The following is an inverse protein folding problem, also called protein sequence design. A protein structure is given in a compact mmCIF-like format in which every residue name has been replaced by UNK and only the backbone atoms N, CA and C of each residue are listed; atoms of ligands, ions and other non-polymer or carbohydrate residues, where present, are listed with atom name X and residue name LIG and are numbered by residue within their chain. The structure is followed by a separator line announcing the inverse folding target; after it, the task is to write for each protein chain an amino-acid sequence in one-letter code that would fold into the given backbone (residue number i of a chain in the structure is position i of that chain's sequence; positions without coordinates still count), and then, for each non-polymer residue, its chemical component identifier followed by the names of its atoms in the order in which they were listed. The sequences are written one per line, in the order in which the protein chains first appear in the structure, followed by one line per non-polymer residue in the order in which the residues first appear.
data_IF_755200921592
#
_entry.id   IF_755200921592
#
_cell.length_a   1.000
_cell.length_b   1.000
_cell.length_c   1.000
_cell.angle_alpha   90.00
_cell.angle_beta   90.00
_cell.angle_gamma   90.00
#
_symmetry.space_group_name_H-M   'P 1'
#
loop_
_entity.id
_entity.type
_entity.pdbx_description
1 polymer ?
#
# COMPACT_ATOMS: atom_id res chain seq x y z
N UNK A 1 7.80 0.62 -10.48
CA UNK A 1 6.57 0.14 -9.70
C UNK A 1 5.53 1.06 -9.59
N UNK A 2 5.36 2.12 -10.69
CA UNK A 2 4.01 2.75 -10.94
C UNK A 2 3.24 3.67 -9.72
N UNK A 3 4.39 4.19 -8.99
CA UNK A 3 4.26 4.62 -7.69
C UNK A 3 5.08 5.06 -7.34
N UNK A 4 5.12 6.60 -6.62
CA UNK A 4 5.91 7.41 -6.07
C UNK A 4 7.04 6.49 -4.93
N UNK A 5 8.05 6.82 -4.71
CA UNK A 5 8.78 6.45 -3.73
C UNK A 5 8.55 6.97 -1.83
N UNK A 6 7.76 8.10 -1.52
CA UNK A 6 7.51 8.33 -0.77
C UNK A 6 6.09 7.36 -0.45
N UNK A 7 4.95 6.76 -1.57
CA UNK A 7 4.20 6.22 -1.40
C UNK A 7 4.76 4.35 -1.08
N UNK A 8 5.92 4.21 -1.64
CA UNK A 8 6.86 3.23 -1.41
C UNK A 8 7.59 2.65 -0.06
N UNK A 9 7.78 3.84 0.26
CA UNK A 9 8.41 4.44 2.05
C UNK A 9 7.41 3.79 3.31
N UNK A 10 5.93 4.42 2.42
CA UNK A 10 4.99 4.13 3.59
C UNK A 10 4.24 2.64 3.32
N UNK A 11 4.40 1.70 2.38
CA UNK A 11 3.76 0.65 2.33
C UNK A 11 5.12 -0.56 2.67
N UNK A 12 6.48 -0.08 2.64
CA UNK A 12 7.31 -0.48 3.38
C UNK A 12 7.88 -0.82 4.77
N UNK A 13 6.92 0.46 4.97
CA UNK A 13 7.01 0.68 6.63
C UNK A 13 5.63 -0.32 7.45
N UNK A 14 4.81 -0.44 6.21
CA UNK A 14 3.45 -1.29 7.04
C UNK A 14 3.65 -3.00 6.83
N UNK A 15 4.49 -3.11 5.91
CA UNK A 15 4.59 -4.18 5.44
C UNK A 15 5.64 -4.82 7.04
N UNK A 16 6.46 -3.58 7.30
CA UNK A 16 7.89 -4.14 8.02
C UNK A 16 7.92 -3.87 9.51
N UNK A 17 7.33 -2.74 9.95
CA UNK A 17 6.90 -2.39 10.88
C UNK A 17 5.73 -2.68 11.84
N UNK A 18 4.60 -2.49 10.61
CA UNK A 18 3.63 -2.88 11.59
C UNK A 18 2.99 -4.04 11.25
N UNK A 19 3.39 -5.47 10.83
CA UNK A 19 3.39 -6.54 10.18
C UNK A 19 2.00 -7.00 9.40
N UNK A 20 1.20 -5.60 8.72
CA UNK A 20 0.51 -5.60 8.09
C UNK A 20 0.43 -6.90 6.84
N UNK A 21 -0.35 -7.36 7.00
CA UNK A 21 -1.12 -7.84 5.05
C UNK A 21 -1.62 -7.19 4.97
N UNK A 22 -2.40 -7.75 3.46
CA UNK A 22 -2.81 -6.77 1.98
C UNK A 22 -4.06 -6.03 2.82
N UNK A 23 -5.20 -6.94 3.43
CA UNK A 23 -6.21 -6.39 4.36
C UNK A 23 -5.90 -4.75 5.21
N UNK A 24 -5.42 -6.04 6.07
CA UNK A 24 -4.30 -4.73 7.38
C UNK A 24 -3.95 -3.77 6.77
N UNK A 25 -3.34 -3.81 5.90
CA UNK A 25 -2.74 -2.33 5.17
C UNK A 25 -3.70 -1.26 4.55
N UNK A 26 -4.59 -2.10 3.74
CA UNK A 26 -5.61 -1.88 2.94
C UNK A 26 -6.79 -0.66 4.14
N UNK A 27 -7.01 -1.13 5.34
CA UNK A 27 -7.82 -0.56 5.77
C UNK A 27 -6.77 0.99 6.86
N UNK A 28 -5.44 0.65 7.01
CA UNK A 28 -4.77 1.68 7.48
C UNK A 28 -4.73 2.96 6.37
N UNK A 29 -4.45 2.25 5.42
CA UNK A 29 -4.36 3.72 4.07
C UNK A 29 -5.18 4.26 3.20
N UNK A 30 -6.83 3.20 4.17
CA UNK A 30 -7.86 4.18 3.75
C UNK A 30 -8.33 5.31 4.90
N UNK A 31 -7.67 4.80 6.08
CA UNK A 31 -7.28 6.11 7.43
C UNK A 31 -6.31 7.24 7.41
N UNK A 32 -5.35 7.05 5.94
CA UNK A 32 -4.68 8.11 5.94
C UNK A 32 -4.55 8.64 4.78
N UNK A 33 -4.43 8.20 3.81
CA UNK A 33 -5.03 8.39 2.59
C UNK A 33 -6.46 8.93 2.04
N UNK A 34 -7.36 8.49 2.83
CA UNK A 34 -8.78 8.11 2.69
C UNK A 34 -9.43 9.81 2.16
N UNK A 35 -8.32 10.99 2.64
CA UNK A 35 -8.65 12.45 2.03
C UNK A 35 -7.90 13.00 0.68
N UNK A 36 -6.85 12.13 0.20
CA UNK A 36 -6.49 12.22 -1.11
C UNK A 36 -6.78 10.88 -2.23
N UNK A 37 -7.58 9.87 -1.21
CA UNK A 37 -7.21 8.71 -2.74
C UNK A 37 -8.96 7.86 -2.58
N UNK A 38 -8.82 7.86 -3.67
CA UNK A 38 -10.79 6.90 -3.64
C UNK A 38 -9.98 5.65 -2.80
N UNK A 39 -10.75 4.62 -2.21
CA UNK A 39 -10.88 3.40 -1.57
C UNK A 39 -10.56 2.73 -2.47
N UNK A 40 -11.18 3.04 -3.99
CA UNK A 40 -10.78 1.64 -5.19
C UNK A 40 -9.22 1.83 -5.42
N UNK A 41 -8.84 3.33 -5.48
CA UNK A 41 -7.70 3.66 -5.95
C UNK A 41 -6.33 3.02 -4.85
N UNK A 42 -6.69 2.91 -3.47
CA UNK A 42 -5.90 2.20 -2.89
C UNK A 42 -5.79 0.92 -2.73
N UNK A 43 -6.91 0.02 -2.98
CA UNK A 43 -7.01 -1.14 -3.73
C UNK A 43 -5.84 -1.32 -4.56
N UNK A 44 -6.27 -0.88 -5.59
CA UNK A 44 -5.56 -0.78 -6.54
C UNK A 44 -3.46 -0.89 -6.51
N UNK A 45 -3.79 0.02 -6.18
CA UNK A 45 -2.29 0.03 -4.97
C UNK A 45 -1.49 -0.98 -4.18
N UNK A 46 -2.57 -1.35 -3.42
CA UNK A 46 -2.10 -2.58 -2.35
C UNK A 46 -1.97 -3.63 -3.29
N UNK A 47 -2.42 -3.80 -4.36
CA UNK A 47 -2.93 -5.06 -5.41
C UNK A 47 -1.62 -5.27 -5.74
N UNK A 48 -1.19 -4.20 -6.92
CA UNK A 48 0.22 -3.95 -7.34
C UNK A 48 0.78 -4.27 -6.84
N UNK A 49 1.31 -3.39 -5.42
CA UNK A 49 2.47 -3.59 -4.50
C UNK A 49 2.92 -5.09 -4.29
N UNK A 50 1.71 -5.56 -3.66
CA UNK A 50 1.86 -7.08 -3.32
C UNK A 50 2.53 -8.06 -4.46
N UNK A 51 1.64 -7.84 -5.54
CA UNK A 51 1.97 -8.68 -6.76
C UNK A 51 3.24 -8.43 -7.26
N UNK A 52 4.33 -7.18 -7.54
CA UNK A 52 5.10 -7.01 -7.50
C UNK A 52 6.00 -7.41 -6.55
N UNK A 53 5.97 -7.52 -5.38
CA UNK A 53 6.77 -7.99 -4.61
C UNK A 53 6.94 -9.10 -4.36
N UNK A 54 5.98 -10.14 -4.68
CA UNK A 54 5.92 -11.72 -4.64
C UNK A 54 6.89 -12.11 -6.13
N UNK A 55 6.45 -11.48 -7.18
CA UNK A 55 6.98 -11.74 -8.46
C UNK A 55 8.68 -11.33 -8.35
N UNK A 56 9.10 -10.52 -7.45
CA UNK A 56 10.28 -10.51 -7.39
C UNK A 56 11.08 -10.83 -6.20
N UNK A 57 10.75 -11.21 -5.46
CA UNK A 57 11.39 -12.16 -4.10
C UNK A 57 12.12 -13.23 -4.61
N UNK A 58 12.39 -13.82 -5.27
CA UNK A 58 13.21 -14.24 -5.88
C UNK A 58 14.66 -13.54 -6.06
N UNK A 59 14.86 -12.13 -6.45
CA UNK A 59 15.51 -11.09 -6.67
C UNK A 59 16.44 -10.91 -5.66
N UNK A 60 15.77 -11.24 -4.10
CA UNK A 60 16.47 -10.97 -2.75
C UNK A 60 16.88 -11.88 -2.53
N UNK A 61 17.32 -13.04 -2.75
CA UNK A 61 18.12 -14.18 -2.55
C UNK A 61 19.31 -14.06 -3.24
N UNK A 62 19.06 -13.30 -4.09
CA UNK A 62 20.31 -13.41 -5.24
C UNK A 62 21.18 -11.73 -5.46
N UNK A 63 20.74 -10.75 -4.81
CA UNK A 63 20.86 -9.83 -4.18
C UNK A 63 22.66 -9.71 -3.42
N UNK A 64 23.38 -8.76 -3.70
CA UNK A 64 24.77 -8.94 -2.86
C UNK A 64 24.80 -8.12 -1.57
N UNK A 65 25.42 -8.85 -0.67
CA UNK A 65 25.16 -7.84 0.89
C UNK A 65 25.48 -6.73 0.76
N UNK A 66 24.28 -5.95 1.94
CA UNK A 66 24.45 -4.22 2.21
C UNK A 66 24.75 -4.10 3.14
N UNK A 67 25.35 -2.57 3.55
CA UNK A 67 25.11 -2.52 4.75
C UNK A 67 23.77 -2.34 5.89
N UNK A 68 23.60 -2.34 6.79
CA UNK A 68 22.23 -2.68 7.55
C UNK A 68 21.71 -1.50 7.68
N UNK A 69 21.45 -0.44 7.12
CA UNK A 69 20.66 0.56 7.91
C UNK A 69 19.09 0.74 8.28
N UNK A 70 18.83 -0.42 8.46
CA UNK A 70 17.11 -0.87 8.13
C UNK A 70 17.18 -2.04 8.34
N UNK A 71 16.10 -2.60 9.38
CA UNK A 71 15.49 -3.53 10.07
C UNK A 71 15.12 -4.87 9.13
N UNK A 72 15.88 -5.44 7.82
CA UNK A 72 14.64 -5.83 6.80
C UNK A 72 14.48 -7.29 7.28
N UNK A 73 13.28 -7.70 7.27
CA UNK A 73 12.77 -9.11 7.32
C UNK A 73 11.48 -9.76 6.52
N UNK A 74 11.32 -11.06 6.15
CA UNK A 74 11.12 -11.49 4.88
C UNK A 74 9.57 -12.00 5.33
N UNK A 75 8.36 -11.52 5.14
CA UNK A 75 7.31 -12.07 5.45
C UNK A 75 6.40 -12.81 4.45
N UNK A 76 6.00 -13.69 4.62
CA UNK A 76 4.56 -14.07 3.24
C UNK A 76 3.42 -13.71 4.14
N UNK A 77 2.72 -13.16 2.91
CA UNK A 77 1.22 -12.78 2.83
C UNK A 77 0.59 -14.03 2.28
N UNK A 78 -0.61 -14.07 2.41
CA UNK A 78 -1.87 -15.32 2.03
C UNK A 78 -3.00 -14.16 0.94
N UNK A 79 -3.63 -14.32 -0.13
CA UNK A 79 -3.77 -13.78 -0.87
C UNK A 79 -5.19 -13.23 0.09
N UNK A 80 -5.68 -12.06 0.08
CA UNK A 80 -7.17 -11.66 0.72
C UNK A 80 -7.75 -10.96 -0.32
N UNK A 81 -7.58 -10.74 -1.42
CA UNK A 81 -7.73 -9.53 -2.38
C UNK A 81 -9.49 -9.07 -2.46
N UNK A 82 -10.25 -10.51 -2.83
CA UNK A 82 -12.03 -10.38 -3.15
C UNK A 82 -12.50 -9.64 -1.76
N UNK A 83 -11.82 -10.21 -0.72
CA UNK A 83 -12.69 -9.21 0.44
C UNK A 83 -12.29 -7.66 0.39
N UNK A 84 -11.48 -7.54 0.24
CA UNK A 84 -10.53 -5.62 0.02
C UNK A 84 -11.85 -5.32 -1.05
N UNK A 85 -11.88 -5.83 -2.62
CA UNK A 85 -13.14 -5.48 -3.42
C UNK A 85 -14.18 -5.09 -2.83
N UNK A 86 -14.62 -6.45 -1.92
CA UNK A 86 -15.96 -6.33 -1.47
C UNK A 86 -16.05 -5.04 -0.42
N UNK A 87 -15.24 -4.50 0.28
CA UNK A 87 -15.01 -3.72 1.12
C UNK A 87 -14.90 -2.26 0.35
N UNK A 88 -14.10 -2.10 -0.33
CA UNK A 88 -13.86 -0.83 -0.95
C UNK A 88 -14.66 -0.07 -1.79
N UNK A 89 -15.69 -1.32 -2.51
CA UNK A 89 -17.37 -0.80 -2.93
C UNK A 89 -18.02 -0.68 -2.47
N UNK A 90 -17.95 -0.77 -1.06
CA UNK A 90 -19.12 -0.26 -0.06
C UNK A 90 -18.49 1.47 0.77
N UNK A 91 -17.39 1.62 0.55
CA UNK A 91 -17.34 2.75 1.03
C UNK A 91 -17.18 4.21 0.49
N UNK A 92 -17.35 4.94 1.40
CA UNK A 92 -18.23 6.77 0.26
C UNK A 92 -16.80 7.32 0.14
N UNK A 93 -16.43 7.60 -1.15
CA UNK A 93 -15.47 8.27 -1.86
C UNK A 93 -15.63 9.78 -1.15
N UNK A 94 -14.29 10.26 -0.66
CA UNK A 94 -14.30 11.53 0.58
C UNK A 94 -12.86 12.07 -0.42
N UNK A 95 -12.23 11.69 -1.28
CA UNK A 95 -11.21 12.72 -2.04
C UNK A 95 -11.55 13.96 -2.89
N UNK A 96 -13.00 13.78 -3.44
CA UNK A 96 -13.15 14.95 -4.04
C UNK A 96 -13.49 16.40 -2.91
N UNK A 97 -13.88 15.72 -1.58
CA UNK A 97 -13.79 17.11 -0.77
C UNK A 97 -12.83 18.45 -0.71
N UNK A 98 -11.58 17.56 -0.62
CA UNK A 98 -10.46 18.53 -0.72
C UNK A 98 -9.90 19.27 -2.17
N UNK A 99 -10.25 18.88 -3.30
CA UNK A 99 -10.08 19.88 -4.45
C UNK A 99 -10.89 20.84 -4.38
N UNK A 100 -11.87 21.29 -4.02
CA UNK A 100 -12.83 22.54 -3.90
C UNK A 100 -12.34 23.26 -2.92
N UNK A 101 -11.31 23.07 -2.09
CA UNK A 101 -10.63 23.74 -0.93
C UNK A 101 -9.76 25.24 -1.81
N UNK A 102 -9.21 24.43 -2.48
CA UNK A 102 -7.87 25.16 -3.25
C UNK A 102 -8.12 26.14 -4.35
N UNK A 103 -9.21 26.04 -4.81
CA UNK A 103 -9.61 27.09 -5.65
C UNK A 103 -10.50 27.95 -5.30
N UNK A 104 -10.53 28.32 -4.38
CA UNK A 104 -10.82 29.98 -3.28
C UNK A 104 -9.62 30.72 -2.54
N UNK A 105 -8.90 31.14 -3.38
CA UNK A 105 -8.02 31.94 -2.99
C UNK A 105 -7.05 32.93 -4.17
#
# INVERSE_FOLDING_TARGET
MGMAYDELSVFSRFRKVEKCGPYGMFTKLVHEWGLFLSPVQIVEKVEHFFFEYARNCHKMTTLTPAYHAVVCYAQNSTSQFKKIDEVAAVLPDRSNSAADKTKTD
#
